data_IF_350310347360
#
_entry.id   IF_350310347360
#
_cell.length_a   1.000
_cell.length_b   1.000
_cell.length_c   1.000
_cell.angle_alpha   90.00
_cell.angle_beta   90.00
_cell.angle_gamma   90.00
#
_symmetry.space_group_name_H-M   'P 1'
#
loop_
_entity.id
_entity.type
_entity.pdbx_description
1 polymer ?
#
# COMPACT_ATOMS: atom_id res chain seq x y z
N UNK A 1 -19.80 -26.69 -33.29
CA UNK A 1 -20.86 -25.69 -32.69
C UNK A 1 -20.50 -26.61 -31.38
N UNK A 2 -20.04 -26.73 -30.09
CA UNK A 2 -19.80 -25.69 -28.84
C UNK A 2 -18.44 -26.03 -28.28
N UNK A 3 -17.65 -25.33 -27.81
CA UNK A 3 -18.41 -23.94 -26.77
C UNK A 3 -16.95 -23.23 -26.84
N UNK A 4 -16.84 -21.96 -26.66
CA UNK A 4 -16.04 -21.29 -25.96
C UNK A 4 -15.64 -21.40 -24.89
N UNK A 5 -14.72 -21.89 -24.04
CA UNK A 5 -14.26 -21.52 -22.31
C UNK A 5 -12.56 -20.84 -22.95
N UNK A 6 -13.53 -19.64 -22.14
CA UNK A 6 -12.56 -18.27 -22.10
C UNK A 6 -11.47 -18.27 -21.79
N UNK A 7 -10.89 -17.91 -22.00
CA UNK A 7 -9.27 -18.16 -21.37
C UNK A 7 -8.91 -17.56 -20.39
N UNK A 8 -8.69 -18.12 -18.90
CA UNK A 8 -8.10 -17.25 -17.87
C UNK A 8 -6.23 -17.08 -18.50
N UNK A 9 -6.34 -15.80 -19.34
CA UNK A 9 -5.11 -14.79 -19.40
C UNK A 9 -4.55 -14.75 -18.06
N UNK A 10 -3.70 -14.87 -17.61
CA UNK A 10 -3.01 -14.79 -16.59
C UNK A 10 -3.30 -14.42 -15.24
N UNK A 11 -4.43 -14.46 -14.24
CA UNK A 11 -4.48 -14.14 -13.00
C UNK A 11 -2.89 -13.54 -12.31
N UNK A 12 -2.81 -11.79 -12.86
CA UNK A 12 -2.01 -11.40 -12.00
C UNK A 12 -1.83 -11.60 -10.31
N UNK A 13 -0.89 -11.51 -9.99
CA UNK A 13 -0.50 -12.30 -8.07
C UNK A 13 -1.57 -11.91 -7.86
N UNK A 14 -2.19 -13.42 -6.68
CA UNK A 14 -2.87 -12.92 -5.66
C UNK A 14 -2.23 -11.90 -4.61
N UNK A 15 -2.16 -10.63 -4.70
CA UNK A 15 -1.99 -9.63 -3.77
C UNK A 15 -2.99 -9.49 -3.21
N UNK A 16 -2.29 -9.87 -1.47
CA UNK A 16 -3.38 -10.31 -0.50
C UNK A 16 -3.91 -8.22 -0.43
N UNK A 17 -4.27 -7.86 -1.13
CA UNK A 17 -4.80 -6.42 -1.24
C UNK A 17 -5.69 -6.27 0.49
N UNK A 18 -4.93 -5.82 1.37
CA UNK A 18 -5.00 -5.45 2.71
C UNK A 18 -5.58 -3.40 2.28
N UNK A 19 -6.23 -3.66 1.57
CA UNK A 19 -6.92 -2.40 1.39
C UNK A 19 -7.88 -1.57 2.68
N UNK A 20 -6.38 -1.21 3.63
CA UNK A 20 -6.77 0.00 4.71
C UNK A 20 -6.84 0.86 4.59
N UNK A 21 -7.89 1.34 4.04
CA UNK A 21 -8.63 2.98 3.65
C UNK A 21 -8.80 3.98 4.68
N UNK A 22 -7.72 4.48 5.19
CA UNK A 22 -7.46 5.22 6.50
C UNK A 22 -8.76 6.51 6.09
N UNK A 23 -9.67 6.36 6.71
CA UNK A 23 -10.72 7.44 6.48
C UNK A 23 -10.57 8.53 7.79
N UNK A 24 -10.09 8.34 8.84
CA UNK A 24 -9.94 9.07 9.87
C UNK A 24 -8.91 8.28 11.16
N UNK A 25 -8.40 7.31 10.44
CA UNK A 25 -6.92 6.19 11.23
C UNK A 25 -5.65 6.72 10.80
N UNK A 26 -5.12 7.19 12.29
CA UNK A 26 -3.98 8.22 12.63
C UNK A 26 -2.70 6.71 12.37
N UNK A 27 -3.31 5.55 12.26
CA UNK A 27 -1.80 4.43 12.48
C UNK A 27 -2.85 3.23 11.71
N UNK A 28 -1.90 3.30 10.42
CA UNK A 28 -2.35 2.28 9.40
C UNK A 28 -0.85 1.34 9.26
N UNK A 29 -1.56 -0.50 9.55
CA UNK A 29 -0.17 -1.43 9.75
C UNK A 29 -0.90 -2.39 9.15
N UNK A 30 0.11 -3.32 8.37
CA UNK A 30 -0.24 -3.98 7.41
C UNK A 30 0.58 -5.59 8.12
N UNK A 31 -0.04 -6.37 7.62
CA UNK A 31 0.72 -8.11 8.09
C UNK A 31 2.14 -8.22 7.28
N UNK A 32 2.61 -9.42 7.21
CA UNK A 32 3.50 -9.94 6.57
C UNK A 32 2.65 -10.12 4.84
N UNK A 33 3.77 -9.80 3.81
CA UNK A 33 3.34 -9.88 2.87
C UNK A 33 2.98 -8.59 1.95
N UNK A 34 2.47 -8.80 0.58
CA UNK A 34 2.45 -7.17 -0.42
C UNK A 34 1.11 -6.62 -0.33
N UNK A 35 1.26 -5.54 0.56
CA UNK A 35 0.03 -4.42 0.61
C UNK A 35 -0.15 -3.40 0.19
N UNK A 36 -1.71 -2.82 0.09
CA UNK A 36 -1.70 -1.58 -0.26
C UNK A 36 -2.16 -0.39 0.82
N UNK A 37 -1.46 0.55 1.10
CA UNK A 37 -1.63 1.28 2.11
C UNK A 37 -1.98 2.60 1.77
N UNK A 38 -3.43 3.63 2.17
CA UNK A 38 -3.79 4.71 1.65
C UNK A 38 -4.18 5.55 3.35
N UNK A 39 -3.29 6.52 3.37
CA UNK A 39 -3.39 7.34 4.64
C UNK A 39 -4.34 8.16 4.47
N UNK A 40 -4.62 9.09 3.00
CA UNK A 40 -6.21 9.93 2.89
C UNK A 40 -5.63 11.05 3.37
N UNK A 41 -6.23 12.09 4.45
CA UNK A 41 -5.71 13.26 4.37
C UNK A 41 -5.48 13.63 5.96
N UNK A 42 -4.51 14.44 5.93
CA UNK A 42 -4.35 14.85 7.72
C UNK A 42 -3.15 14.68 8.11
N UNK A 43 -2.60 13.87 9.35
CA UNK A 43 -1.72 12.99 9.46
C UNK A 43 -1.49 12.21 9.98
N UNK A 44 -0.86 10.91 9.16
CA UNK A 44 -1.13 9.79 8.68
C UNK A 44 -0.20 8.99 9.27
N UNK A 45 0.19 7.93 10.23
CA UNK A 45 1.46 7.18 10.29
C UNK A 45 1.07 5.69 9.45
N UNK A 46 1.64 5.69 8.67
CA UNK A 46 1.71 4.14 7.44
C UNK A 46 2.69 3.43 8.01
N UNK A 47 2.56 2.05 8.34
CA UNK A 47 3.70 0.78 8.58
C UNK A 47 3.50 -0.51 7.67
N UNK A 48 3.87 -0.94 6.51
CA UNK A 48 3.91 -1.97 5.48
C UNK A 48 4.44 -2.85 6.33
N UNK A 49 5.32 -3.42 7.09
CA UNK A 49 6.39 -4.45 7.36
C UNK A 49 7.05 -5.09 6.59
N UNK A 50 6.88 -6.14 6.16
CA UNK A 50 7.68 -7.19 5.56
C UNK A 50 6.82 -7.32 4.03
N UNK A 51 7.40 -6.89 2.75
CA UNK A 51 6.53 -7.09 2.31
C UNK A 51 7.11 -6.25 0.98
N UNK A 52 6.24 -6.41 -0.17
CA UNK A 52 6.22 -5.38 -1.10
C UNK A 52 5.15 -4.80 -1.21
N UNK A 53 5.12 -3.52 -0.42
CA UNK A 53 4.01 -2.74 0.00
C UNK A 53 4.13 -1.64 -1.36
N UNK A 54 2.62 -1.21 -0.91
CA UNK A 54 2.52 0.37 -1.84
C UNK A 54 1.93 1.38 -0.95
N UNK A 55 2.42 2.40 -0.38
CA UNK A 55 2.07 2.91 0.23
C UNK A 55 1.72 4.24 0.39
N UNK A 56 0.92 4.98 0.54
CA UNK A 56 0.17 6.14 -0.27
C UNK A 56 -0.59 7.19 1.13
N UNK A 57 0.49 8.15 1.46
CA UNK A 57 0.22 9.26 2.78
C UNK A 57 -0.94 10.05 2.05
N UNK A 58 -1.34 10.76 1.10
CA UNK A 58 -2.18 11.38 0.54
C UNK A 58 -1.86 13.02 0.75
N UNK A 59 -2.36 13.69 1.28
CA UNK A 59 -2.75 15.52 1.46
C UNK A 59 -2.48 15.50 3.10
N UNK A 60 -1.21 15.78 3.50
CA UNK A 60 -0.74 16.80 4.81
C UNK A 60 0.60 15.55 5.35
N UNK A 61 0.71 16.05 6.60
CA UNK A 61 2.04 15.88 6.80
C UNK A 61 2.33 14.14 7.28
N UNK A 62 2.31 13.13 6.50
CA UNK A 62 2.41 11.67 6.65
C UNK A 62 3.82 11.23 7.16
N UNK A 63 3.88 10.33 8.03
CA UNK A 63 4.74 9.19 8.30
C UNK A 63 4.75 8.25 7.69
N UNK A 64 5.37 7.83 6.70
CA UNK A 64 5.59 6.24 5.93
C UNK A 64 6.60 5.51 6.15
N UNK A 65 6.72 4.42 6.63
CA UNK A 65 7.83 3.06 6.99
C UNK A 65 7.34 2.00 5.65
N UNK A 66 7.82 1.57 4.82
CA UNK A 66 7.69 0.61 4.17
C UNK A 66 7.79 -0.70 4.79
N UNK A 67 9.64 -1.01 5.38
CA UNK A 67 9.96 -2.00 6.57
C UNK A 67 10.88 -2.62 5.39
N UNK A 68 11.41 -3.69 5.70
CA UNK A 68 12.21 -4.38 5.10
C UNK A 68 11.46 -5.16 3.52
N UNK A 69 11.33 -4.65 2.15
CA UNK A 69 10.52 -5.11 1.28
C UNK A 69 11.18 -4.16 0.37
N UNK A 70 10.68 -4.81 -1.13
CA UNK A 70 10.43 -3.69 -2.33
C UNK A 70 9.48 -2.68 -2.23
N UNK A 71 9.22 -1.83 -1.47
CA UNK A 71 8.33 -0.92 -1.14
C UNK A 71 8.23 0.08 -1.91
N UNK A 72 7.02 0.81 -2.03
CA UNK A 72 6.78 1.83 -3.08
C UNK A 72 5.88 2.80 -2.24
N UNK A 73 6.43 3.94 -2.01
CA UNK A 73 5.93 4.84 -1.05
C UNK A 73 5.68 6.03 -1.67
N UNK A 74 4.60 6.71 -1.32
CA UNK A 74 4.31 8.03 -2.19
C UNK A 74 3.41 9.17 -0.59
N UNK A 75 4.18 10.00 -0.56
CA UNK A 75 3.98 10.74 0.02
C UNK A 75 2.70 11.27 0.27
N UNK A 76 2.90 12.10 -1.51
CA UNK A 76 1.44 12.73 -1.59
C UNK A 76 2.12 14.50 -0.93
N UNK A 77 1.27 15.12 -0.31
CA UNK A 77 1.17 16.61 -0.38
C UNK A 77 1.17 17.13 1.27
N UNK A 78 2.48 17.81 1.34
CA UNK A 78 2.42 18.17 2.34
C UNK A 78 4.00 17.96 3.17
N UNK A 79 4.36 17.80 4.80
CA UNK A 79 5.39 17.70 5.01
C UNK A 79 5.62 16.47 5.04
N UNK A 80 5.84 15.30 4.23
CA UNK A 80 5.65 13.59 4.16
C UNK A 80 7.32 13.10 5.09
N UNK A 81 7.38 12.03 6.15
CA UNK A 81 8.49 11.61 6.89
C UNK A 81 8.41 9.85 5.97
N UNK A 82 9.11 9.87 5.46
CA UNK A 82 8.97 8.82 4.40
C UNK A 82 10.45 7.77 4.92
N UNK A 83 10.39 6.59 5.49
CA UNK A 83 11.30 6.04 5.92
C UNK A 83 11.65 4.56 5.66
N UNK A 84 12.78 3.49 5.38
CA UNK A 84 12.62 2.27 4.36
C UNK A 84 11.64 1.93 3.47
N UNK A 85 11.76 2.59 2.33
CA UNK A 85 11.06 2.65 1.31
C UNK A 85 11.91 2.68 0.03
N UNK A 86 12.47 1.10 -0.31
CA UNK A 86 13.32 0.68 -0.93
C UNK A 86 12.51 0.59 -2.55
N UNK A 87 13.12 0.84 -3.37
CA UNK A 87 12.11 0.71 -4.94
C UNK A 87 12.96 0.01 -5.66
#
# INVERSE_FOLDING_TARGET
MTGFRRGERGRPARRRCSLLSGGSLSSNETGSGDDILLGGGGRDELNGHDGADEIKGGPGDDVIRGGPGFDRCEGGGGSDTVMQCEA
#
